data_IF_359316944036
#
_entry.id   IF_359316944036
#
_cell.length_a   1.000
_cell.length_b   1.000
_cell.length_c   1.000
_cell.angle_alpha   90.00
_cell.angle_beta   90.00
_cell.angle_gamma   90.00
#
_symmetry.space_group_name_H-M   'P 1'
#
loop_
_entity.id
_entity.type
_entity.pdbx_description
1 polymer ?
#
# COMPACT_ATOMS: atom_id res chain seq x y z
N UNK A 1 22.30 -24.26 0.36
CA UNK A 1 22.26 -22.49 -0.50
C UNK A 1 21.42 -22.16 0.51
N UNK A 2 21.79 -21.23 1.32
CA UNK A 2 21.20 -20.44 2.34
C UNK A 2 20.76 -19.42 1.82
N UNK A 3 19.21 -19.30 1.57
CA UNK A 3 18.52 -18.10 1.45
C UNK A 3 18.61 -17.04 1.96
N UNK A 4 18.93 -15.53 1.52
CA UNK A 4 19.13 -14.20 2.77
C UNK A 4 17.77 -13.51 2.61
N UNK A 5 17.34 -14.09 3.38
CA UNK A 5 15.83 -13.32 4.21
C UNK A 5 16.65 -11.97 4.54
N UNK A 6 16.48 -10.62 3.46
CA UNK A 6 16.58 -9.46 3.87
C UNK A 6 15.08 -8.78 3.90
N UNK A 7 14.69 -7.98 4.55
CA UNK A 7 13.41 -6.74 5.10
C UNK A 7 12.15 -7.24 4.86
N UNK A 8 11.68 -8.22 4.71
CA UNK A 8 10.45 -8.79 4.50
C UNK A 8 9.62 -8.69 3.04
N UNK A 9 10.76 -8.32 2.21
CA UNK A 9 10.36 -8.24 0.63
C UNK A 9 10.65 -9.63 0.17
N UNK A 10 9.46 -10.38 -0.49
CA UNK A 10 9.52 -11.44 -1.38
C UNK A 10 10.11 -11.09 -2.61
N UNK A 11 11.73 -11.13 -2.90
CA UNK A 11 11.65 -10.83 -3.98
C UNK A 11 11.90 -12.07 -5.31
N UNK A 12 10.97 -12.98 -5.05
CA UNK A 12 10.42 -14.07 -5.58
C UNK A 12 8.83 -14.02 -5.87
N UNK A 13 7.93 -13.49 -4.94
CA UNK A 13 6.79 -13.59 -4.99
C UNK A 13 6.16 -13.12 -6.52
N UNK A 14 5.50 -13.76 -7.21
CA UNK A 14 4.44 -13.10 -8.16
C UNK A 14 3.18 -12.58 -7.60
N UNK A 15 2.40 -11.79 -8.53
CA UNK A 15 1.63 -11.41 -8.34
C UNK A 15 0.43 -12.53 -8.09
N UNK A 16 0.16 -13.16 -8.51
CA UNK A 16 -0.71 -14.28 -7.56
C UNK A 16 -0.43 -14.91 -5.92
N UNK A 17 0.79 -15.35 -5.96
CA UNK A 17 1.40 -15.22 -4.74
C UNK A 17 0.95 -14.35 -3.79
N UNK A 18 1.76 -12.67 -4.33
CA UNK A 18 1.21 -11.79 -3.54
C UNK A 18 -0.05 -11.44 -2.97
N UNK A 19 -0.93 -11.51 -3.96
CA UNK A 19 -2.08 -11.24 -3.79
C UNK A 19 -3.15 -12.42 -2.89
N UNK A 20 -2.46 -13.70 -2.50
CA UNK A 20 -3.43 -14.51 -2.00
C UNK A 20 -2.54 -14.35 -0.18
N UNK A 21 -1.47 -13.64 -0.02
CA UNK A 21 -1.27 -13.22 1.35
C UNK A 21 -2.15 -11.61 2.08
N UNK A 22 -3.11 -11.69 1.30
CA UNK A 22 -4.31 -11.02 1.71
C UNK A 22 -4.68 -11.47 2.92
N UNK A 23 -5.83 -12.55 3.11
CA UNK A 23 -5.80 -13.01 4.84
C UNK A 23 -4.76 -12.68 5.95
N UNK A 24 -3.83 -13.10 5.09
CA UNK A 24 -2.45 -12.64 6.75
C UNK A 24 -2.54 -10.98 6.62
N UNK A 25 -2.81 -10.58 5.51
CA UNK A 25 -2.35 -8.79 5.66
C UNK A 25 -3.61 -8.74 6.33
N UNK A 26 -4.74 -8.55 6.67
CA UNK A 26 -6.07 -8.51 7.11
C UNK A 26 -6.10 -8.54 8.99
N UNK A 27 -5.54 -9.80 9.02
CA UNK A 27 -5.32 -10.27 10.58
C UNK A 27 -4.60 -9.67 11.25
N UNK A 28 -3.05 -9.52 10.66
CA UNK A 28 -2.14 -8.42 10.88
C UNK A 28 -2.44 -7.06 11.24
N UNK A 29 -3.10 -6.61 10.13
CA UNK A 29 -3.55 -5.26 10.11
C UNK A 29 -4.84 -5.15 11.26
N UNK A 30 -5.42 -6.33 11.69
CA UNK A 30 -6.40 -5.80 12.76
C UNK A 30 -5.94 -6.27 14.18
N UNK A 31 -5.18 -7.17 13.90
CA UNK A 31 -4.24 -7.14 15.82
C UNK A 31 -3.56 -6.04 16.01
N UNK A 32 -2.66 -5.12 14.82
CA UNK A 32 -2.17 -4.17 15.36
C UNK A 32 -3.16 -2.76 15.89
N UNK A 33 -4.31 -2.81 14.92
CA UNK A 33 -5.23 -2.09 15.02
C UNK A 33 -6.07 -2.12 16.57
N UNK A 34 -6.17 -3.39 16.98
CA UNK A 34 -6.97 -3.54 18.37
C UNK A 34 -6.01 -3.51 19.63
N UNK A 35 -4.65 -3.73 19.29
CA UNK A 35 -3.86 -3.15 20.04
C UNK A 35 -3.56 -1.84 20.17
N UNK A 36 -3.55 -0.91 19.10
CA UNK A 36 -3.00 0.29 18.82
C UNK A 36 -4.41 1.43 19.81
N UNK A 37 -5.75 0.46 18.77
CA UNK A 37 -6.47 1.40 19.40
C UNK A 37 -7.98 0.82 19.85
N UNK A 38 -8.25 1.01 21.64
CA UNK A 38 -8.86 0.20 22.28
C UNK A 38 -10.18 0.10 21.56
N UNK A 39 -10.70 1.63 21.70
CA UNK A 39 -12.23 1.89 21.17
C UNK A 39 -12.25 1.35 20.04
N UNK A 40 -11.53 0.61 18.95
CA UNK A 40 -12.15 -0.01 17.59
C UNK A 40 -12.45 -1.59 18.15
N UNK A 41 -12.64 -1.78 19.66
CA UNK A 41 -12.71 -3.50 19.97
C UNK A 41 -14.73 -3.54 19.81
N UNK A 42 -15.29 -1.99 19.82
CA UNK A 42 -16.94 -1.65 20.23
C UNK A 42 -17.09 -2.07 18.72
N UNK A 43 -16.41 -2.01 17.33
CA UNK A 43 -16.79 -2.09 16.08
C UNK A 43 -17.27 -3.75 15.83
N UNK A 44 -18.30 -3.23 14.83
CA UNK A 44 -19.16 -4.19 14.42
C UNK A 44 -18.32 -5.23 13.32
N UNK A 45 -18.68 -6.72 13.00
CA UNK A 45 -17.52 -6.83 12.05
C UNK A 45 -17.76 -6.69 11.31
N UNK A 46 -18.88 -5.76 10.39
CA UNK A 46 -19.07 -5.45 9.00
C UNK A 46 -18.38 -4.20 9.21
N UNK A 47 -18.24 -3.36 10.10
CA UNK A 47 -17.08 -2.01 9.26
C UNK A 47 -15.71 -2.35 9.78
N UNK A 48 -15.21 -3.54 10.61
CA UNK A 48 -14.32 -3.98 10.98
C UNK A 48 -13.83 -4.17 9.65
N UNK A 49 -14.73 -5.32 8.61
CA UNK A 49 -14.30 -5.55 7.30
C UNK A 49 -14.08 -4.69 6.66
N UNK A 50 -14.92 -4.07 6.48
CA UNK A 50 -15.03 -2.84 5.64
C UNK A 50 -13.89 -1.65 5.76
N UNK A 51 -13.15 -1.39 6.91
CA UNK A 51 -11.75 -0.88 6.83
C UNK A 51 -10.96 -1.29 6.39
N UNK A 52 -10.70 -2.70 6.76
CA UNK A 52 -9.56 -3.32 6.17
C UNK A 52 -9.95 -3.78 5.00
N UNK A 53 -10.84 -4.19 4.19
CA UNK A 53 -11.41 -4.08 2.53
C UNK A 53 -10.46 -2.75 2.03
N UNK A 54 -11.18 -1.51 2.31
CA UNK A 54 -10.87 -0.18 1.87
C UNK A 54 -9.17 0.25 1.85
N UNK A 55 -8.31 -0.32 3.14
CA UNK A 55 -7.56 -0.13 3.04
C UNK A 55 -6.50 -0.79 2.55
N UNK A 56 -7.03 -2.20 2.26
CA UNK A 56 -5.76 -3.15 1.05
C UNK A 56 -5.22 -2.28 -0.02
N UNK A 57 -5.83 -1.94 -0.85
CA UNK A 57 -5.35 -1.18 -2.14
C UNK A 57 -4.68 0.20 -1.55
N UNK A 58 -4.38 0.59 -0.31
CA UNK A 58 -3.52 1.62 0.15
C UNK A 58 -2.39 0.69 0.77
N UNK A 59 -2.15 -0.23 1.01
CA UNK A 59 -1.47 -0.79 2.00
C UNK A 59 -0.71 -1.59 0.68
N UNK A 60 -1.54 -2.23 -0.54
CA UNK A 60 -0.51 -2.00 -1.58
C UNK A 60 0.55 -1.10 -2.24
N UNK A 61 0.15 0.36 -1.99
CA UNK A 61 1.35 1.50 -2.14
C UNK A 61 1.99 1.64 -1.24
N UNK A 62 1.52 2.09 -0.07
CA UNK A 62 2.31 2.07 1.33
C UNK A 62 3.10 0.87 1.29
N UNK A 63 3.29 -0.12 1.30
CA UNK A 63 4.27 -1.05 1.75
C UNK A 63 5.47 -1.23 0.61
N UNK A 64 5.00 -1.15 -0.57
CA UNK A 64 6.73 -1.16 -1.64
C UNK A 64 6.90 0.32 -1.36
N UNK A 65 6.30 1.58 -0.78
CA UNK A 65 7.31 2.54 -0.31
C UNK A 65 8.19 2.61 0.82
N UNK A 66 7.94 2.18 1.88
CA UNK A 66 8.59 1.25 3.09
C UNK A 66 9.49 0.82 2.78
N UNK A 67 9.52 -0.28 1.57
CA UNK A 67 10.86 -1.05 1.17
C UNK A 67 11.65 0.27 0.62
N UNK A 68 11.17 0.81 -0.61
CA UNK A 68 12.31 1.72 -0.94
C UNK A 68 12.82 2.57 -0.12
N UNK A 69 11.97 2.76 1.11
CA UNK A 69 12.83 3.59 2.15
C UNK A 69 13.86 2.92 2.62
N UNK A 70 13.16 1.68 3.37
CA UNK A 70 14.57 0.93 3.68
C UNK A 70 15.46 0.31 3.17
N UNK A 71 15.44 -0.25 1.77
CA UNK A 71 16.67 -0.34 0.70
C UNK A 71 16.77 0.63 -0.18
N UNK A 72 16.97 2.07 0.25
CA UNK A 72 17.25 2.86 -0.45
C UNK A 72 18.05 3.05 -1.36
N UNK A 73 19.43 2.37 -0.83
CA UNK A 73 20.69 2.45 -1.64
C UNK A 73 20.59 1.03 -2.91
N UNK A 74 19.81 -0.15 -2.28
CA UNK A 74 19.10 -1.01 -3.74
C UNK A 74 18.95 -0.39 -4.87
N UNK A 75 17.68 0.66 -4.70
CA UNK A 75 16.45 1.25 -5.32
C UNK A 75 17.22 2.15 -6.34
N UNK A 76 17.67 2.64 -5.75
CA UNK A 76 19.09 4.09 -6.37
C UNK A 76 20.13 3.30 -7.13
N UNK A 77 20.46 2.05 -7.07
CA UNK A 77 21.46 1.65 -7.66
C UNK A 77 21.37 0.13 -8.66
N UNK A 78 19.49 0.41 -8.95
CA UNK A 78 18.99 -0.51 -10.12
C UNK A 78 19.09 0.25 -11.19
N UNK A 79 19.92 -1.19 -12.08
CA UNK A 79 20.14 -0.77 -13.40
C UNK A 79 19.06 -1.42 -13.93
N UNK A 80 18.73 -1.12 -15.68
CA UNK A 80 17.68 -1.61 -16.53
C UNK A 80 17.68 -2.79 -16.29
N UNK A 81 18.83 -3.87 -16.41
CA UNK A 81 18.02 -5.32 -16.57
C UNK A 81 17.92 -5.78 -15.50
N UNK A 82 18.12 -5.33 -14.27
CA UNK A 82 17.57 -5.63 -13.18
C UNK A 82 15.94 -4.91 -12.60
N UNK A 83 15.74 -3.96 -13.29
CA UNK A 83 14.44 -3.38 -13.01
C UNK A 83 13.59 -4.34 -14.01
N UNK A 84 13.85 -4.44 -14.99
CA UNK A 84 13.30 -4.80 -16.45
C UNK A 84 13.54 -6.78 -15.82
N UNK A 85 14.02 -7.47 -14.97
CA UNK A 85 13.71 -8.52 -14.42
C UNK A 85 12.87 -8.39 -13.07
N UNK A 86 12.93 -7.44 -12.42
CA UNK A 86 11.92 -6.98 -11.36
C UNK A 86 10.35 -7.22 -11.73
N UNK A 87 10.43 -6.18 -12.92
CA UNK A 87 8.70 -6.46 -13.48
C UNK A 87 8.71 -7.80 -13.91
N UNK A 88 9.61 -8.38 -14.63
CA UNK A 88 8.64 -10.10 -15.37
C UNK A 88 8.98 -10.71 -14.52
N UNK A 89 9.61 -10.97 -13.11
CA UNK A 89 9.14 -11.70 -12.21
C UNK A 89 7.92 -11.55 -11.48
N UNK A 90 7.37 -10.19 -11.47
CA UNK A 90 6.24 -10.24 -10.90
C UNK A 90 5.12 -10.48 -11.39
N UNK A 91 5.07 -10.74 -13.08
CA UNK A 91 3.84 -11.17 -13.32
C UNK A 91 3.98 -12.51 -14.08
N UNK A 92 5.24 -13.10 -14.11
CA UNK A 92 5.64 -14.14 -14.88
C UNK A 92 5.17 -15.46 -13.88
N UNK A 93 4.58 -16.97 -14.59
CA UNK A 93 3.34 -17.49 -13.99
C UNK A 93 2.37 -17.15 -12.85
N UNK A 94 2.26 -16.27 -13.14
CA UNK A 94 0.51 -15.52 -12.88
C UNK A 94 -0.46 -15.16 -14.01
N UNK A 95 -0.12 -15.99 -15.02
CA UNK A 95 -1.20 -15.94 -16.04
C UNK A 95 -1.90 -17.13 -16.61
N UNK A 96 -3.08 -16.69 -17.00
CA UNK A 96 -3.75 -18.15 -17.02
C UNK A 96 -3.04 -19.04 -18.12
N UNK A 97 -3.07 -20.12 -17.87
CA UNK A 97 -2.34 -21.19 -19.06
C UNK A 97 -2.68 -21.01 -20.70
N UNK A 98 -1.74 -21.12 -20.87
CA UNK A 98 -2.12 -20.49 -22.32
C UNK A 98 -1.69 -19.29 -23.04
N UNK A 99 -2.22 -18.36 -22.13
CA UNK A 99 -2.22 -16.72 -22.34
C UNK A 99 -1.20 -16.30 -21.95
N UNK A 100 0.12 -16.99 -21.82
CA UNK A 100 1.40 -15.85 -20.93
C UNK A 100 1.83 -15.09 -21.94
N UNK A 101 2.26 -14.24 -21.35
CA UNK A 101 3.16 -13.14 -22.45
C UNK A 101 4.50 -13.16 -22.46
N UNK A 102 4.48 -12.78 -23.42
CA UNK A 102 6.08 -12.62 -23.75
C UNK A 102 7.12 -11.82 -22.60
N UNK A 103 8.26 -11.84 -21.56
CA UNK A 103 9.32 -10.83 -21.19
C UNK A 103 8.96 -9.57 -21.88
N UNK A 104 8.91 -9.18 -23.24
CA UNK A 104 9.18 -7.94 -23.99
C UNK A 104 7.57 -7.52 -24.03
N UNK A 105 6.48 -8.39 -24.13
CA UNK A 105 5.10 -7.86 -23.90
C UNK A 105 4.98 -7.17 -22.39
N UNK A 106 5.21 -8.02 -21.40
CA UNK A 106 5.05 -8.01 -20.24
C UNK A 106 5.33 -6.40 -20.06
N UNK A 107 6.85 -5.80 -20.13
CA UNK A 107 7.73 -5.01 -20.09
C UNK A 107 6.20 -3.80 -20.73
N UNK A 108 6.10 -4.16 -22.20
CA UNK A 108 5.61 -3.05 -22.72
C UNK A 108 4.23 -2.67 -22.21
N UNK A 109 3.66 -3.52 -21.40
CA UNK A 109 2.22 -3.28 -20.72
C UNK A 109 2.26 -2.85 -19.41
N UNK A 110 3.30 -3.48 -18.78
CA UNK A 110 3.07 -2.86 -17.39
C UNK A 110 4.05 -2.18 -16.42
N UNK A 111 5.67 -1.83 -17.76
CA UNK A 111 6.43 -0.99 -16.91
C UNK A 111 5.89 0.64 -17.03
N UNK A 112 4.99 1.00 -17.57
CA UNK A 112 4.26 2.08 -17.40
C UNK A 112 4.22 2.66 -15.93
N UNK A 113 3.03 1.68 -15.31
CA UNK A 113 2.77 1.06 -13.83
C UNK A 113 3.94 1.52 -13.06
N UNK A 114 4.88 0.67 -12.97
CA UNK A 114 6.10 1.04 -12.43
C UNK A 114 6.65 1.96 -12.70
N UNK A 115 7.25 2.54 -13.44
CA UNK A 115 7.24 4.27 -13.87
C UNK A 115 6.85 4.98 -13.06
N UNK A 116 5.49 4.95 -13.37
CA UNK A 116 4.40 5.93 -12.50
C UNK A 116 4.61 6.01 -11.16
N UNK A 117 4.74 4.61 -10.26
CA UNK A 117 5.44 4.27 -8.92
C UNK A 117 6.81 5.00 -8.72
N UNK A 118 7.94 4.45 -9.35
CA UNK A 118 9.06 4.77 -9.00
C UNK A 118 9.59 6.30 -9.36
N UNK A 119 8.85 6.92 -10.42
CA UNK A 119 9.46 8.58 -11.02
C UNK A 119 8.33 9.17 -9.97
N UNK A 120 7.33 9.10 -9.42
CA UNK A 120 6.69 10.10 -9.07
C UNK A 120 5.75 9.50 -8.16
N UNK A 121 5.27 8.97 -7.65
CA UNK A 121 4.56 7.86 -6.13
C UNK A 121 5.75 8.05 -5.17
N UNK A 122 6.81 7.46 -5.17
CA UNK A 122 8.01 6.97 -4.20
C UNK A 122 8.88 7.85 -3.92
N UNK A 123 9.34 8.48 -4.76
CA UNK A 123 10.16 10.13 -4.73
C UNK A 123 10.06 10.80 -3.63
N UNK A 124 8.73 11.43 -3.76
CA UNK A 124 8.36 12.98 -2.86
C UNK A 124 8.32 12.39 -1.73
N UNK A 125 7.70 11.37 -1.14
CA UNK A 125 7.58 10.53 -0.18
C UNK A 125 9.31 10.41 0.75
N UNK A 126 10.20 9.35 -0.32
CA UNK A 126 11.08 9.01 0.18
C UNK A 126 11.89 10.49 0.78
N UNK A 127 11.68 11.17 -0.06
CA UNK A 127 12.50 12.81 0.01
C UNK A 127 12.37 13.43 1.23
N UNK A 128 11.36 13.19 1.85
CA UNK A 128 10.76 13.85 2.77
C UNK A 128 11.42 13.51 4.39
N UNK A 129 11.80 12.23 4.08
CA UNK A 129 12.81 11.75 5.33
C UNK A 129 12.27 11.38 6.66
N UNK A 130 11.05 10.81 6.17
CA UNK A 130 10.25 10.43 7.37
C UNK A 130 10.88 9.60 8.35
N UNK A 131 10.61 9.86 9.65
CA UNK A 131 10.26 9.12 11.06
C UNK A 131 9.50 8.40 10.62
N UNK A 132 9.67 7.12 11.90
CA UNK A 132 9.53 5.95 12.36
C UNK A 132 7.72 6.68 12.37
N UNK A 133 7.83 7.39 13.11
CA UNK A 133 6.42 8.38 14.19
C UNK A 133 5.64 8.70 13.18
N UNK A 134 6.07 9.34 11.94
CA UNK A 134 5.13 9.68 10.81
C UNK A 134 5.41 8.85 9.80
N UNK A 135 5.69 8.37 9.50
CA UNK A 135 5.91 6.82 8.79
C UNK A 135 4.31 6.21 9.49
N UNK A 136 4.32 6.28 10.76
CA UNK A 136 3.05 5.29 11.62
C UNK A 136 1.90 6.09 11.58
N UNK A 137 2.06 7.16 11.44
CA UNK A 137 1.36 8.69 11.60
C UNK A 137 0.12 8.50 9.95
N UNK A 138 1.15 8.33 8.91
CA UNK A 138 0.46 8.36 7.49
C UNK A 138 -0.73 6.86 7.76
N UNK A 139 0.08 5.78 7.99
CA UNK A 139 -0.75 4.43 7.82
C UNK A 139 -2.22 4.56 8.51
N UNK A 140 -1.55 5.04 9.85
CA UNK A 140 -3.25 5.06 10.78
C UNK A 140 -4.05 6.04 9.89
N UNK A 141 -3.57 7.15 9.61
CA UNK A 141 -4.96 8.32 8.86
C UNK A 141 -5.23 7.85 7.70
N UNK A 142 -4.64 6.74 6.96
CA UNK A 142 -4.96 6.28 5.70
C UNK A 142 -6.03 4.94 6.00
N UNK A 143 -5.69 4.38 7.19
CA UNK A 143 -6.68 3.32 7.90
C UNK A 143 -8.12 3.94 8.30
N UNK A 144 -7.87 4.38 9.14
CA UNK A 144 -9.08 5.57 9.64
C UNK A 144 -9.44 6.74 9.10
N UNK A 145 -9.78 5.93 7.60
CA UNK A 145 -10.45 7.03 6.42
C UNK A 145 -12.10 7.37 7.08
N UNK A 146 -12.66 8.82 7.13
CA UNK A 146 -13.82 8.80 7.20
C UNK A 146 -15.10 9.04 6.07
N UNK A 147 -13.88 9.11 4.90
CA UNK A 147 -14.57 9.29 3.72
C UNK A 147 -15.17 8.22 2.88
N UNK A 148 -15.32 6.57 3.98
CA UNK A 148 -15.65 5.36 3.61
C UNK A 148 -16.95 5.43 3.42
N UNK A 149 -17.79 4.49 2.27
CA UNK A 149 -19.23 5.13 2.04
C UNK A 149 -19.94 3.73 2.85
N UNK A 150 -19.00 2.57 2.79
CA UNK A 150 -19.66 1.48 2.90
C UNK A 150 -19.41 1.31 4.60
N UNK A 151 -19.52 2.01 6.11
CA UNK A 151 -19.41 2.49 7.19
C UNK A 151 -20.37 2.76 7.55
N UNK A 152 -20.66 2.34 8.86
CA UNK A 152 -21.47 2.90 9.91
C UNK A 152 -21.28 4.55 9.98
N UNK A 153 -22.54 4.94 10.61
CA UNK A 153 -22.55 6.57 11.38
C UNK A 153 -21.25 6.44 12.70
N UNK A 154 -21.66 5.43 13.16
CA UNK A 154 -20.51 5.63 14.16
C UNK A 154 -19.35 4.75 14.22
N UNK A 155 -19.45 3.66 13.16
CA UNK A 155 -17.61 3.83 12.75
C UNK A 155 -17.38 4.89 12.42
N UNK A 156 -17.91 5.98 11.28
CA UNK A 156 -17.89 7.51 10.93
C UNK A 156 -16.97 8.29 11.92
N UNK A 157 -17.83 8.04 12.66
CA UNK A 157 -17.88 8.95 13.80
C UNK A 157 -16.27 8.60 14.87
N UNK A 158 -16.32 7.32 14.71
CA UNK A 158 -15.02 6.67 15.67
C UNK A 158 -14.07 7.33 14.66
N UNK A 159 -13.57 6.82 13.70
CA UNK A 159 -12.80 7.12 12.20
C UNK A 159 -12.23 8.68 12.85
N UNK A 160 -13.26 9.57 12.70
CA UNK A 160 -12.48 11.00 12.83
C UNK A 160 -11.98 11.13 13.93
N UNK A 161 -12.47 10.77 15.57
CA UNK A 161 -12.09 10.92 16.51
C UNK A 161 -10.82 10.71 16.62
N UNK A 162 -10.43 8.80 16.44
CA UNK A 162 -9.14 9.00 16.25
C UNK A 162 -7.79 9.66 15.02
N UNK A 163 -8.62 10.08 14.24
CA UNK A 163 -8.15 10.62 13.24
C UNK A 163 -7.60 12.34 14.02
N UNK A 164 -8.09 12.72 14.56
CA UNK A 164 -7.96 13.72 15.07
C UNK A 164 -6.78 13.92 16.40
N UNK A 165 -7.11 12.38 16.95
CA UNK A 165 -5.48 12.15 18.05
C UNK A 165 -4.65 11.94 17.50
N UNK A 166 -4.70 11.17 16.16
CA UNK A 166 -3.30 11.24 15.33
C UNK A 166 -2.57 12.26 14.61
N UNK A 167 -3.15 13.25 14.31
CA UNK A 167 -2.86 14.46 13.85
C UNK A 167 -2.28 14.94 15.00
N UNK A 168 -3.37 15.10 15.80
CA UNK A 168 -2.41 15.81 16.98
C UNK A 168 -1.50 15.04 17.40
N UNK A 169 -1.42 14.01 18.16
CA UNK A 169 0.08 13.15 18.19
C UNK A 169 1.40 13.38 17.37
N UNK A 170 1.20 13.54 15.75
CA UNK A 170 1.87 13.74 14.96
C UNK A 170 2.56 15.53 15.34
N UNK A 171 1.33 16.34 15.12
CA UNK A 171 1.72 17.57 15.63
C UNK A 171 3.07 17.75 16.66
N UNK A 172 2.31 17.00 17.80
CA UNK A 172 3.51 17.22 19.31
C UNK A 172 4.45 16.49 18.56
N UNK A 173 4.32 15.14 18.67
CA UNK A 173 6.28 14.85 17.96
C UNK A 173 7.01 15.78 17.30
N UNK A 174 6.27 15.93 16.21
CA UNK A 174 6.89 17.22 15.09
C UNK A 174 7.78 18.80 15.95
N UNK A 175 6.41 19.04 16.94
CA UNK A 175 6.88 20.31 17.89
C UNK A 175 7.95 19.80 18.80
N UNK A 176 8.29 18.79 19.71
CA UNK A 176 9.29 18.05 20.25
C UNK A 176 10.96 18.26 19.85
N UNK A 177 10.75 17.67 18.63
CA UNK A 177 12.10 17.66 17.27
C UNK A 177 12.17 18.83 16.84
N UNK A 178 11.23 19.68 17.32
CA UNK A 178 11.88 21.31 16.42
C UNK A 178 11.30 21.29 15.51
N UNK A 179 11.06 20.13 14.55
CA UNK A 179 10.62 20.53 12.97
C UNK A 179 9.92 22.08 12.84
N UNK A 180 9.99 22.38 11.36
CA UNK A 180 9.42 23.66 10.74
C UNK A 180 7.68 23.44 10.58
N UNK A 181 7.33 24.52 10.72
CA UNK A 181 5.63 24.06 10.73
C UNK A 181 5.15 23.56 9.02
N UNK A 182 5.87 23.90 8.43
CA UNK A 182 5.72 23.16 7.02
C UNK A 182 5.65 21.56 7.32
N UNK A 183 6.35 20.93 7.64
CA UNK A 183 6.87 19.40 7.96
C UNK A 183 5.59 18.86 8.01
N UNK A 184 4.52 19.38 8.87
CA UNK A 184 3.25 18.74 9.32
C UNK A 184 2.53 18.69 7.92
N UNK A 185 2.06 19.38 7.51
CA UNK A 185 1.60 20.14 5.86
C UNK A 185 2.18 18.87 4.97
N UNK A 186 3.46 18.70 4.69
CA UNK A 186 4.23 17.96 3.80
C UNK A 186 4.05 16.39 4.51
N UNK A 187 4.18 16.08 5.62
CA UNK A 187 3.50 14.56 5.67
C UNK A 187 2.30 14.75 5.49
N UNK A 188 1.22 15.10 5.86
CA UNK A 188 -0.58 15.29 5.44
C UNK A 188 -0.53 15.11 3.92
N UNK A 189 0.47 15.94 3.54
CA UNK A 189 0.18 15.70 2.06
C UNK A 189 0.57 14.27 0.87
N UNK A 190 1.28 13.58 1.97
CA UNK A 190 1.74 12.60 1.27
C UNK A 190 0.22 11.37 1.13
N UNK A 191 -1.04 11.79 2.20
CA UNK A 191 -1.64 11.31 2.00
C UNK A 191 -2.75 10.81 0.44
N UNK A 192 -2.68 12.47 -0.36
CA UNK A 192 -2.66 12.72 -1.65
C UNK A 192 -2.07 11.87 -2.36
N UNK A 193 -0.27 11.78 -2.51
CA UNK A 193 0.14 11.19 -3.39
C UNK A 193 0.11 9.64 -3.48
N UNK A 194 -0.48 9.52 -2.18
CA UNK A 194 -0.93 7.68 -2.13
C UNK A 194 -2.30 7.82 -2.60
N UNK A 195 -3.09 8.17 -2.43
CA UNK A 195 -4.43 8.44 -3.12
C UNK A 195 -4.66 8.17 -4.82
N UNK A 196 -3.67 8.97 -4.90
CA UNK A 196 -2.92 9.07 -6.58
C UNK A 196 -2.36 7.70 -7.08
N UNK A 197 -1.17 7.05 -5.81
CA UNK A 197 -0.64 6.31 -6.59
C UNK A 197 -1.62 4.42 -6.49
N UNK A 198 -3.15 4.78 -5.30
CA UNK A 198 -3.62 3.53 -5.76
C UNK A 198 -4.76 4.12 -6.52
N UNK A 199 -5.26 5.39 -7.46
CA UNK A 199 -5.64 5.11 -9.00
C UNK A 199 -5.13 4.69 -9.75
N UNK A 200 -3.82 4.63 -10.00
CA UNK A 200 -3.25 3.96 -10.64
C UNK A 200 -2.86 2.35 -10.48
N UNK A 201 -2.79 2.13 -9.41
CA UNK A 201 -3.05 0.82 -9.82
C UNK A 201 -3.75 -0.13 -9.98
N UNK A 202 -5.46 0.77 -9.31
CA UNK A 202 -6.67 0.18 -9.79
C UNK A 202 -6.67 0.19 -11.22
N UNK A 203 -5.55 1.05 -12.24
CA UNK A 203 -5.53 0.76 -13.05
C UNK A 203 -4.87 -0.30 -13.68
N UNK A 204 -3.60 -0.35 -12.71
CA UNK A 204 -3.10 -1.59 -13.43
C UNK A 204 -3.98 -3.18 -12.85
N UNK A 205 -4.13 -3.34 -11.90
CA UNK A 205 -5.43 -4.31 -11.43
C UNK A 205 -6.22 -4.52 -13.22
N UNK A 206 -6.64 -3.52 -13.69
CA UNK A 206 -7.93 -3.93 -14.78
C UNK A 206 -6.80 -4.07 -15.84
N UNK A 207 -6.00 -3.49 -15.90
CA UNK A 207 -4.70 -4.43 -17.22
C UNK A 207 -4.17 -5.62 -17.09
N UNK A 208 -4.27 -6.14 -15.71
CA UNK A 208 -3.76 -7.40 -15.57
C UNK A 208 -5.21 -8.73 -16.03
N UNK A 209 -6.27 -8.23 -15.65
CA UNK A 209 -7.89 -8.60 -15.65
C UNK A 209 -7.27 -9.14 -16.90
N UNK A 210 -7.52 -7.26 -18.00
CA UNK A 210 -7.83 -7.44 -19.31
C UNK A 210 -6.46 -8.64 -19.94
N UNK A 211 -5.13 -8.75 -19.44
CA UNK A 211 -4.13 -9.59 -20.21
C UNK A 211 -4.60 -11.48 -19.47
N UNK A 212 -4.91 -11.67 -18.70
CA UNK A 212 -5.84 -13.08 -18.13
C UNK A 212 -4.43 -13.39 -17.37
N UNK A 213 -3.77 -12.18 -16.48
CA UNK A 213 -3.13 -12.23 -15.33
C UNK A 213 -4.24 -13.10 -14.17
N UNK A 214 -3.99 -13.97 -13.34
CA UNK A 214 -4.76 -14.58 -12.27
C UNK A 214 -3.99 -13.70 -11.23
N UNK A 215 -5.34 -13.18 -10.37
CA UNK A 215 -5.30 -12.81 -9.33
C UNK A 215 -5.80 -13.43 -7.86
N UNK A 216 -5.81 -13.46 -6.51
CA UNK A 216 -6.37 -14.50 -5.93
C UNK A 216 -7.82 -13.85 -5.88
N UNK A 217 -8.85 -15.11 -4.97
CA UNK A 217 -10.29 -14.53 -5.82
C UNK A 217 -10.60 -13.61 -4.47
N UNK A 218 -9.99 -13.43 -3.59
CA UNK A 218 -10.47 -12.62 -2.07
C UNK A 218 -9.70 -11.33 -2.68
N UNK A 219 -8.69 -10.85 -3.15
CA UNK A 219 -8.18 -9.71 -3.28
C UNK A 219 -8.97 -9.10 -4.65
N UNK A 220 -9.32 -10.11 -5.61
CA UNK A 220 -10.62 -9.31 -6.66
C UNK A 220 -11.65 -8.60 -6.17
N UNK A 221 -12.51 -9.66 -4.82
CA UNK A 221 -13.31 -9.07 -4.56
C UNK A 221 -13.20 -7.63 -3.78
N UNK A 222 -12.18 -7.45 -3.24
CA UNK A 222 -11.98 -6.17 -2.57
C UNK A 222 -11.62 -5.59 -3.76
N UNK A 223 -11.38 -5.38 -4.93
CA UNK A 223 -10.99 -4.42 -5.68
C UNK A 223 -12.60 -4.50 -6.64
N UNK A 224 -13.48 -5.30 -6.69
CA UNK A 224 -14.63 -4.54 -6.96
C UNK A 224 -15.54 -3.43 -6.61
N UNK A 225 -15.72 -4.02 -4.89
CA UNK A 225 -16.22 -3.82 -4.28
C UNK A 225 -15.49 -1.87 -4.07
N UNK A 226 -14.46 -1.67 -4.56
CA UNK A 226 -13.65 -0.39 -4.31
C UNK A 226 -14.02 0.38 -5.73
N UNK A 227 -14.70 -0.29 -7.15
CA UNK A 227 -14.39 0.45 -8.11
C UNK A 227 -16.05 1.54 -7.98
N UNK A 228 -16.76 1.28 -7.12
CA UNK A 228 -18.58 2.03 -6.81
C UNK A 228 -18.17 2.64 -5.84
#
# INVERSE_FOLDING_TARGET
MREKYIGGIMEWMNIYELTKMTETNYELTWNMVSIMFPSTSKLEEKDKSALLRNFIPKLWQIAPIFDCIKNYDYYEKLNNTQYEKMIVSFYKGSFVEGKELSDKEIMRVFEPFWDSFYNKTAPPIIGLNLEKEELMAIIWLLFFDNCYTNISLECLEMCRNIKKVILRELKNFQNEKNYDEMRFFDTVETLEIIDRGEKKFMGEMTICEMHNVRLHDEFKAILMENKY
#
